data_IF_317321260717
#
_entry.id   IF_317321260717
#
_cell.length_a   1.000
_cell.length_b   1.000
_cell.length_c   1.000
_cell.angle_alpha   90.00
_cell.angle_beta   90.00
_cell.angle_gamma   90.00
#
_symmetry.space_group_name_H-M   'P 1'
#
loop_
_entity.id
_entity.type
_entity.pdbx_description
1 polymer ?
#
# COMPACT_ATOMS: atom_id res chain seq x y z
N UNK A 1 2.27 -8.00 9.55
CA UNK A 1 1.85 -8.45 7.78
C UNK A 1 2.15 -9.50 7.06
N UNK A 2 3.53 -9.37 7.31
CA UNK A 2 3.89 -10.64 6.06
C UNK A 2 3.35 -12.12 6.13
N UNK A 3 3.73 -12.25 7.38
CA UNK A 3 3.07 -13.60 7.78
C UNK A 3 1.45 -14.17 7.42
N UNK A 4 0.48 -12.93 7.25
CA UNK A 4 -0.37 -12.98 7.31
C UNK A 4 -1.03 -13.45 6.22
N UNK A 5 -0.72 -12.15 4.72
CA UNK A 5 -0.83 -12.20 3.78
C UNK A 5 -0.78 -13.47 3.26
N UNK A 6 0.78 -14.20 3.68
CA UNK A 6 1.47 -15.42 2.54
C UNK A 6 0.67 -16.42 2.69
N UNK A 7 0.13 -16.82 4.51
CA UNK A 7 -0.97 -17.87 4.27
C UNK A 7 -2.11 -17.59 3.80
N UNK A 8 -3.00 -17.02 3.48
CA UNK A 8 -4.31 -16.48 2.69
C UNK A 8 -3.86 -17.26 1.34
N UNK A 9 -2.22 -16.38 0.66
CA UNK A 9 -1.62 -16.47 -0.55
C UNK A 9 -2.00 -18.45 -0.52
N UNK A 10 -1.33 -18.91 0.24
CA UNK A 10 -0.43 -20.10 -0.04
C UNK A 10 -1.88 -20.78 0.08
N UNK A 11 -2.39 -20.78 1.10
CA UNK A 11 -4.19 -21.08 1.06
C UNK A 11 -5.16 -21.39 -0.56
N UNK A 12 -4.55 -20.17 -1.36
CA UNK A 12 -5.27 -20.04 -2.60
C UNK A 12 -4.51 -21.10 -3.64
N UNK A 13 -3.28 -20.67 -3.38
CA UNK A 13 -2.29 -21.76 -4.42
C UNK A 13 -3.03 -23.30 -4.06
N UNK A 14 -2.36 -23.78 -3.04
CA UNK A 14 -2.54 -24.87 -2.58
C UNK A 14 -3.96 -25.75 -2.80
N UNK A 15 -5.20 -25.29 -3.06
CA UNK A 15 -6.28 -25.25 -3.11
C UNK A 15 -7.16 -25.18 -4.77
N UNK A 16 -5.53 -24.70 -5.93
CA UNK A 16 -5.96 -24.53 -7.17
C UNK A 16 -6.85 -23.57 -7.47
N UNK A 17 -6.92 -22.38 -6.47
CA UNK A 17 -8.00 -21.21 -6.50
C UNK A 17 -7.19 -19.93 -7.14
N UNK A 18 -6.10 -20.26 -7.19
CA UNK A 18 -5.33 -19.01 -8.14
C UNK A 18 -4.08 -19.81 -9.10
N UNK A 19 -3.79 -19.45 -10.03
CA UNK A 19 -2.94 -19.51 -10.95
C UNK A 19 -2.09 -18.71 -11.05
N UNK A 20 -1.38 -18.38 -11.00
CA UNK A 20 0.07 -17.61 -11.56
C UNK A 20 0.04 -17.39 -13.00
N UNK A 21 -0.41 -18.06 -14.54
CA UNK A 21 0.13 -18.26 -15.61
C UNK A 21 -1.78 -16.89 -16.03
N UNK A 22 -2.25 -17.70 -15.35
CA UNK A 22 -3.61 -17.01 -15.65
C UNK A 22 -3.63 -15.16 -15.25
N UNK A 23 -4.15 -14.82 -16.23
CA UNK A 23 -3.45 -13.35 -16.12
C UNK A 23 -5.33 -12.90 -15.67
N UNK A 24 -6.07 -13.58 -15.80
CA UNK A 24 -7.29 -12.84 -14.85
C UNK A 24 -7.09 -12.91 -13.58
N UNK A 25 -6.74 -14.49 -12.73
CA UNK A 25 -6.37 -14.54 -11.80
C UNK A 25 -5.33 -13.69 -10.93
N UNK A 26 -4.03 -13.01 -11.93
CA UNK A 26 -3.65 -12.02 -11.17
C UNK A 26 -4.15 -10.81 -11.05
N UNK A 27 -5.16 -10.79 -11.80
CA UNK A 27 -6.04 -9.05 -11.85
C UNK A 27 -6.48 -8.77 -11.17
N UNK A 28 -7.38 -10.28 -10.35
CA UNK A 28 -8.66 -10.56 -9.91
C UNK A 28 -7.31 -10.10 -8.17
N UNK A 29 -6.61 -11.32 -8.12
CA UNK A 29 -5.55 -10.44 -7.01
C UNK A 29 -5.00 -9.14 -6.75
N UNK A 30 -4.51 -8.83 -7.99
CA UNK A 30 -3.70 -7.45 -7.87
C UNK A 30 -5.19 -6.45 -7.40
N UNK A 31 -6.39 -6.27 -7.53
CA UNK A 31 -7.63 -5.52 -7.76
C UNK A 31 -8.23 -5.78 -5.72
N UNK A 32 -8.17 -7.14 -5.31
CA UNK A 32 -8.00 -6.96 -4.07
C UNK A 32 -7.09 -6.81 -2.94
N UNK A 33 -6.09 -7.49 -3.45
CA UNK A 33 -5.22 -7.45 -2.30
C UNK A 33 -4.37 -6.11 -2.29
N UNK A 34 -3.95 -5.53 -3.06
CA UNK A 34 -2.82 -4.44 -3.38
C UNK A 34 -3.86 -3.04 -2.62
N UNK A 35 -5.15 -2.53 -2.50
CA UNK A 35 -5.21 -1.60 -1.79
C UNK A 35 -5.68 -1.98 -0.49
N UNK A 36 -5.74 -3.12 0.01
CA UNK A 36 -5.77 -3.88 1.40
C UNK A 36 -4.71 -3.42 1.94
N UNK A 37 -3.81 -4.03 1.67
CA UNK A 37 -1.94 -3.89 1.24
C UNK A 37 -1.98 -2.70 1.77
N UNK A 38 -2.05 -1.67 0.65
CA UNK A 38 -1.78 0.09 0.98
C UNK A 38 -2.59 0.63 2.03
N UNK A 39 -3.99 0.16 2.33
CA UNK A 39 -4.46 0.17 3.77
C UNK A 39 -3.53 -0.07 5.18
N UNK A 40 -3.26 -1.10 4.87
CA UNK A 40 -2.54 -1.72 6.03
C UNK A 40 -0.84 -0.94 6.43
N UNK A 41 -0.62 -0.95 5.43
CA UNK A 41 0.81 -0.17 5.39
C UNK A 41 0.70 1.60 6.08
N UNK A 42 -0.41 1.72 5.54
CA UNK A 42 -0.80 3.62 5.65
C UNK A 42 -1.25 3.57 7.55
N UNK A 43 -1.99 2.74 7.54
CA UNK A 43 -2.35 2.61 9.34
C UNK A 43 -0.84 1.78 10.05
N UNK A 44 0.08 1.62 9.65
CA UNK A 44 1.10 0.95 10.27
C UNK A 44 1.84 2.40 10.07
N UNK A 45 1.97 2.97 8.89
CA UNK A 45 2.84 4.35 8.67
C UNK A 45 2.41 5.47 10.12
N UNK A 46 0.98 5.69 9.98
CA UNK A 46 0.15 6.36 10.77
C UNK A 46 0.64 6.23 12.17
N UNK A 47 0.02 5.23 12.72
CA UNK A 47 0.56 4.32 14.46
C UNK A 47 1.91 4.79 14.37
N UNK A 48 2.86 4.34 13.87
CA UNK A 48 4.36 3.87 13.64
C UNK A 48 4.96 6.12 14.24
N UNK A 49 4.20 6.59 13.04
CA UNK A 49 5.29 7.98 13.29
C UNK A 49 4.02 8.96 14.03
N UNK A 50 3.35 8.50 14.56
CA UNK A 50 2.50 9.09 16.37
C UNK A 50 3.11 8.01 17.48
N UNK A 51 3.68 7.21 17.47
CA UNK A 51 4.23 6.22 18.56
C UNK A 51 5.42 6.90 18.84
N UNK A 52 5.97 6.78 20.82
CA UNK A 52 6.79 7.33 20.99
C UNK A 52 8.34 6.39 20.74
N UNK A 53 8.73 6.08 20.12
CA UNK A 53 10.11 5.29 20.23
C UNK A 53 10.90 5.09 21.34
N UNK A 54 11.08 3.86 21.62
CA UNK A 54 12.19 3.55 22.83
C UNK A 54 13.37 4.53 22.82
N UNK A 55 13.64 5.35 23.53
CA UNK A 55 15.17 5.63 23.93
C UNK A 55 16.24 5.02 23.62
N UNK A 56 17.21 5.26 22.53
CA UNK A 56 18.47 4.50 22.27
C UNK A 56 19.73 4.97 23.05
N UNK A 57 20.13 4.18 24.00
CA UNK A 57 21.39 5.07 24.27
C UNK A 57 22.31 4.67 23.55
N UNK A 58 23.57 6.23 23.94
CA UNK A 58 24.30 6.61 22.97
C UNK A 58 24.10 6.94 21.43
N UNK A 59 23.20 7.14 21.18
CA UNK A 59 22.95 7.55 19.99
C UNK A 59 22.40 9.49 20.31
N UNK A 60 22.60 10.03 18.77
CA UNK A 60 22.44 11.39 18.19
C UNK A 60 21.33 11.56 17.60
N UNK A 61 20.49 10.76 17.86
CA UNK A 61 19.21 10.74 16.94
C UNK A 61 18.37 10.89 17.98
N UNK A 62 17.35 12.30 17.81
CA UNK A 62 16.21 12.54 18.37
C UNK A 62 15.27 11.46 18.64
N UNK A 63 14.99 11.37 20.43
CA UNK A 63 14.08 10.36 21.13
C UNK A 63 12.64 11.22 20.78
N UNK A 64 11.61 10.80 20.96
CA UNK A 64 10.16 10.99 20.82
C UNK A 64 9.02 10.60 19.37
N UNK A 65 8.33 10.96 19.09
CA UNK A 65 7.16 11.04 18.49
C UNK A 65 7.84 11.21 17.17
N UNK A 66 7.80 10.73 16.09
CA UNK A 66 8.74 11.28 14.71
C UNK A 66 8.01 12.40 14.28
N UNK A 67 6.92 12.52 13.87
CA UNK A 67 5.57 13.19 13.76
C UNK A 67 5.77 14.79 14.34
N UNK A 68 5.96 14.68 15.59
CA UNK A 68 6.01 15.81 15.89
C UNK A 68 7.65 16.26 16.55
N UNK A 69 8.83 15.41 15.97
CA UNK A 69 10.08 15.52 16.21
C UNK A 69 10.29 16.48 14.60
N UNK A 70 9.75 15.75 13.48
CA UNK A 70 9.58 16.35 12.26
C UNK A 70 8.67 17.73 12.33
N UNK A 71 7.61 17.75 12.99
CA UNK A 71 6.98 19.15 13.12
C UNK A 71 7.52 20.59 13.96
N UNK A 72 8.49 20.25 14.82
CA UNK A 72 8.33 20.86 16.32
C UNK A 72 10.34 20.40 16.00
N UNK A 73 11.13 20.57 15.30
CA UNK A 73 12.60 20.17 15.50
C UNK A 73 13.36 20.73 16.55
N UNK A 74 13.15 22.32 16.73
CA UNK A 74 13.44 23.39 18.14
C UNK A 74 12.88 23.27 19.33
N UNK A 75 12.10 21.95 19.59
CA UNK A 75 11.59 21.53 20.93
C UNK A 75 12.89 20.19 21.54
N UNK A 76 13.59 19.62 20.65
CA UNK A 76 14.72 18.82 20.52
C UNK A 76 16.14 19.60 20.44
N UNK A 77 16.04 20.44 20.51
CA UNK A 77 17.39 21.68 20.00
C UNK A 77 18.38 21.42 18.65
N UNK A 78 16.66 21.34 18.15
CA UNK A 78 17.59 20.83 16.66
C UNK A 78 16.52 22.18 15.11
N UNK A 79 17.59 21.88 13.97
CA UNK A 79 17.07 23.26 13.23
C UNK A 79 16.38 23.03 12.63
N UNK A 80 15.43 22.97 11.45
CA UNK A 80 14.56 22.52 10.33
C UNK A 80 15.57 22.61 9.42
N UNK A 81 15.61 21.90 8.04
CA UNK A 81 16.99 22.09 7.36
C UNK A 81 15.97 21.28 5.74
N UNK A 82 14.73 21.19 5.92
CA UNK A 82 13.77 20.46 4.92
C UNK A 82 13.77 21.52 3.66
N UNK A 83 13.73 21.14 2.69
CA UNK A 83 13.33 22.15 1.49
C UNK A 83 11.93 21.90 0.97
N UNK A 84 11.29 22.95 1.11
CA UNK A 84 10.35 23.04 0.63
C UNK A 84 10.21 22.44 -1.31
N UNK A 85 9.62 21.56 -1.45
CA UNK A 85 9.82 20.88 -3.06
C UNK A 85 8.61 21.62 -3.86
N UNK A 86 8.79 22.61 -4.79
CA UNK A 86 7.34 23.44 -5.87
C UNK A 86 7.22 22.13 -6.32
N UNK A 87 5.85 22.46 -7.31
CA UNK A 87 5.24 21.34 -7.81
C UNK A 87 5.58 21.49 -8.95
N UNK A 88 6.64 22.66 -9.54
CA UNK A 88 6.96 22.68 -10.61
C UNK A 88 8.24 22.09 -10.68
N UNK A 89 9.06 21.73 -9.61
CA UNK A 89 10.21 20.89 -9.38
C UNK A 89 9.57 19.32 -9.50
N UNK A 90 8.80 19.30 -9.07
CA UNK A 90 8.19 17.50 -9.20
C UNK A 90 8.13 17.45 -10.47
N UNK A 91 7.47 18.66 -10.89
CA UNK A 91 7.36 18.06 -12.72
C UNK A 91 8.46 18.10 -13.50
N UNK A 92 9.19 18.66 -13.03
CA UNK A 92 10.62 19.13 -14.12
C UNK A 92 11.16 17.62 -13.63
N UNK A 93 11.41 16.96 -12.33
CA UNK A 93 12.01 15.81 -12.43
C UNK A 93 11.30 14.38 -12.95
N UNK A 94 10.02 14.90 -12.66
CA UNK A 94 9.08 13.78 -13.11
C UNK A 94 9.01 13.71 -14.93
N UNK A 95 9.16 14.53 -15.64
CA UNK A 95 10.07 14.52 -16.77
C UNK A 95 10.89 14.06 -17.34
N UNK A 96 12.16 14.55 -16.60
CA UNK A 96 13.39 13.76 -16.01
C UNK A 96 13.57 12.50 -16.27
N UNK A 97 12.88 11.91 -15.24
CA UNK A 97 12.77 11.18 -14.78
C UNK A 97 11.75 9.74 -15.40
N UNK A 98 11.01 9.99 -16.02
CA UNK A 98 10.14 9.63 -17.21
C UNK A 98 8.96 8.76 -16.39
N UNK A 99 8.90 8.73 -14.99
CA UNK A 99 7.96 8.48 -14.13
C UNK A 99 6.71 8.42 -14.43
N UNK A 100 6.08 9.55 -15.63
CA UNK A 100 4.66 9.70 -15.92
C UNK A 100 4.61 9.36 -17.19
N UNK A 101 5.35 8.26 -17.86
CA UNK A 101 5.56 7.83 -19.14
C UNK A 101 4.97 5.95 -18.77
N UNK A 102 4.84 5.85 -17.45
CA UNK A 102 4.47 4.63 -16.96
C UNK A 102 3.01 4.41 -17.05
N UNK A 103 2.49 3.37 -17.50
CA UNK A 103 1.22 3.14 -17.22
C UNK A 103 0.84 3.18 -15.44
N UNK A 104 0.17 4.15 -14.90
CA UNK A 104 -0.01 4.32 -13.48
C UNK A 104 -0.67 3.59 -12.76
N UNK A 105 -1.61 2.55 -14.06
CA UNK A 105 -2.59 1.41 -12.95
C UNK A 105 -1.93 0.22 -13.37
N UNK A 106 -1.81 -0.41 -12.05
CA UNK A 106 -1.18 -1.62 -11.96
C UNK A 106 -2.16 -2.62 -12.37
N UNK A 107 -3.46 -2.08 -13.08
CA UNK A 107 -4.76 -2.85 -13.69
C UNK A 107 -5.33 -2.47 -15.04
N UNK A 108 -5.76 -3.11 -15.97
CA UNK A 108 -6.30 -2.47 -16.71
C UNK A 108 -7.64 -1.94 -16.06
N UNK A 109 -8.20 -0.56 -17.15
CA UNK A 109 -9.04 0.29 -16.49
C UNK A 109 -10.61 -0.77 -16.74
N UNK A 110 -10.49 -1.48 -17.82
CA UNK A 110 -11.85 -2.06 -18.19
C UNK A 110 -11.97 -2.96 -17.03
N UNK A 111 -10.42 -4.03 -16.68
CA UNK A 111 -11.26 -4.94 -16.21
C UNK A 111 -11.14 -4.81 -14.41
N UNK A 112 -10.47 -3.51 -14.24
CA UNK A 112 -11.03 -2.63 -12.93
C UNK A 112 -12.46 -2.71 -13.19
N UNK A 113 -12.71 -1.61 -13.53
CA UNK A 113 -14.23 -1.45 -13.93
C UNK A 113 -15.56 -2.56 -13.78
N UNK A 114 -15.06 -3.65 -14.52
CA UNK A 114 -15.75 -4.95 -14.60
C UNK A 114 -15.51 -5.13 -13.12
N UNK A 115 -14.46 -5.40 -12.32
CA UNK A 115 -14.33 -5.92 -10.58
C UNK A 115 -14.93 -5.08 -9.97
N UNK A 116 -14.67 -3.26 -10.21
CA UNK A 116 -15.36 -2.19 -9.38
C UNK A 116 -17.52 -2.56 -8.98
N UNK A 117 -17.81 -3.34 -10.22
CA UNK A 117 -19.41 -3.40 -10.10
C UNK A 117 -19.11 -4.43 -9.01
N UNK A 118 -19.01 -5.55 -8.77
CA UNK A 118 -19.48 -6.43 -7.90
C UNK A 118 -18.68 -6.08 -6.64
N UNK A 119 -17.07 -5.40 -6.32
CA UNK A 119 -16.78 -4.90 -5.27
C UNK A 119 -16.16 -3.37 -5.39
N UNK A 120 -17.21 -2.56 -5.25
CA UNK A 120 -16.71 -1.49 -5.37
C UNK A 120 -15.80 -0.42 -4.07
N UNK A 121 -15.53 -1.04 -3.44
CA UNK A 121 -14.18 -0.70 -2.46
C UNK A 121 -13.71 -1.63 -2.20
N UNK A 122 -12.50 -2.12 -2.63
CA UNK A 122 -11.53 -2.85 -2.03
C UNK A 122 -10.86 -2.64 -0.80
N UNK A 123 -10.84 -1.51 -0.71
CA UNK A 123 -9.68 -0.94 0.35
C UNK A 123 -10.39 -1.00 1.84
N UNK A 124 -11.95 -1.42 2.13
CA UNK A 124 -12.76 -1.18 2.82
C UNK A 124 -12.87 -2.80 3.33
N UNK A 125 -12.25 -3.62 2.52
CA UNK A 125 -12.14 -5.31 3.22
C UNK A 125 -11.20 -5.15 3.86
N UNK A 126 -12.05 -5.96 4.75
CA UNK A 126 -11.13 -6.60 6.39
C UNK A 126 -10.13 -7.15 6.03
N UNK A 127 -9.21 -7.31 6.20
CA UNK A 127 -7.48 -8.11 5.62
C UNK A 127 -8.18 -9.52 5.82
N UNK A 128 -9.07 -9.95 6.74
CA UNK A 128 -9.06 -11.27 6.54
C UNK A 128 -10.16 -12.02 5.85
N UNK A 129 -10.86 -10.86 5.17
CA UNK A 129 -11.93 -11.75 4.31
C UNK A 129 -11.25 -11.60 2.85
N UNK A 130 -9.89 -11.10 2.82
CA UNK A 130 -9.56 -11.09 1.45
C UNK A 130 -10.20 -12.02 0.46
N UNK A 131 -9.12 -12.97 0.88
CA UNK A 131 -9.43 -14.58 0.11
C UNK A 131 -10.68 -14.81 -0.11
N UNK A 132 -11.46 -14.57 0.66
CA UNK A 132 -13.47 -14.72 0.40
C UNK A 132 -13.52 -13.96 -0.69
N UNK A 133 -13.32 -12.68 -0.97
CA UNK A 133 -13.59 -11.84 -2.17
C UNK A 133 -13.00 -12.10 -3.01
N UNK A 134 -11.79 -12.58 -2.82
CA UNK A 134 -11.08 -12.93 -3.93
C UNK A 134 -11.63 -14.09 -5.23
N UNK A 135 -12.07 -15.30 -4.05
CA UNK A 135 -13.17 -16.03 -4.64
C UNK A 135 -14.23 -15.99 -5.10
N UNK A 136 -15.29 -14.91 -5.02
CA UNK A 136 -15.77 -14.43 -5.38
C UNK A 136 -16.30 -13.76 -6.41
N UNK A 137 -14.88 -12.69 -6.51
CA UNK A 137 -14.91 -11.92 -7.74
C UNK A 137 -14.41 -13.18 -9.44
N UNK A 138 -13.37 -14.27 -8.55
CA UNK A 138 -12.92 -14.97 -9.73
C UNK A 138 -14.05 -16.01 -9.99
N UNK A 139 -15.18 -16.39 -9.18
CA UNK A 139 -16.92 -16.83 -9.55
C UNK A 139 -17.71 -16.30 -10.99
N UNK A 140 -17.10 -14.53 -10.61
CA UNK A 140 -18.18 -13.61 -11.37
C UNK A 140 -17.54 -13.56 -12.34
N UNK A 141 -15.93 -13.45 -12.69
CA UNK A 141 -15.32 -13.24 -14.11
C UNK A 141 -15.51 -14.30 -14.66
N UNK A 142 -14.40 -15.53 -14.28
CA UNK A 142 -14.55 -17.21 -14.90
C UNK A 142 -15.90 -18.06 -15.01
N UNK A 143 -17.13 -17.58 -15.59
CA UNK A 143 -18.20 -17.73 -15.73
C UNK A 143 -18.17 -17.96 -17.13
#
# INVERSE_FOLDING_TARGET
>A
MEKFFKRQLLELWERGHYDPEDEDDRNILAFIYIPIVQREVNIFIELWNNSRSRLQKNTLIPDGIPNFIYSNPEEYGMVDRGWEVSLAELQAVARVSGVLAVEQDYLPVEFATRCCAVVPEPENIPSKDAARFYLTLRREIKQ
#
